data_IF_514739663538
#
_entry.id   IF_514739663538
#
_cell.length_a   1.000
_cell.length_b   1.000
_cell.length_c   1.000
_cell.angle_alpha   90.00
_cell.angle_beta   90.00
_cell.angle_gamma   90.00
#
_symmetry.space_group_name_H-M   'P 1'
#
loop_
_entity.id
_entity.type
_entity.pdbx_description
1 polymer ?
#
# COMPACT_ATOMS: atom_id res chain seq x y z
N UNK A 1 26.61 29.08 -2.74
CA UNK A 1 25.14 28.91 -2.57
C UNK A 1 24.61 27.38 -2.49
N UNK A 2 24.41 26.99 -1.06
CA UNK A 2 24.03 25.41 -0.92
C UNK A 2 22.53 24.78 -1.82
N UNK A 3 22.46 24.46 -2.39
CA UNK A 3 20.72 24.13 -3.13
C UNK A 3 20.94 22.61 -1.82
N UNK A 4 20.00 23.21 -0.80
CA UNK A 4 19.17 22.31 -0.24
C UNK A 4 17.94 22.10 -0.98
N UNK A 5 17.98 20.87 -1.68
CA UNK A 5 16.85 20.32 -2.32
C UNK A 5 16.35 19.28 -0.50
N UNK A 6 14.56 19.04 -0.66
CA UNK A 6 14.44 18.65 0.06
C UNK A 6 14.95 17.39 0.32
N UNK A 7 15.01 16.60 -0.27
CA UNK A 7 15.63 14.81 -0.78
C UNK A 7 17.18 15.10 0.44
N UNK A 8 17.92 16.11 0.05
CA UNK A 8 19.06 15.69 1.08
C UNK A 8 19.15 16.05 2.34
N UNK A 9 18.21 16.61 3.36
CA UNK A 9 17.72 16.35 4.51
C UNK A 9 17.55 14.99 4.92
N UNK A 10 16.31 14.36 4.41
CA UNK A 10 15.91 13.28 4.10
C UNK A 10 17.31 12.10 4.10
N UNK A 11 18.57 12.09 3.19
CA UNK A 11 19.63 11.61 3.44
C UNK A 11 20.61 11.74 4.77
N UNK A 12 20.52 12.88 5.45
CA UNK A 12 21.23 12.54 6.61
C UNK A 12 20.78 12.34 7.93
N UNK A 13 19.35 12.62 8.20
CA UNK A 13 18.32 12.42 8.54
C UNK A 13 18.24 11.04 9.22
N UNK A 14 18.14 9.68 7.80
CA UNK A 14 18.21 8.49 8.08
C UNK A 14 19.47 8.41 8.62
N UNK A 15 20.08 8.46 9.93
CA UNK A 15 21.02 7.27 10.34
C UNK A 15 20.56 5.71 10.67
N UNK A 16 21.15 5.01 9.52
CA UNK A 16 20.34 3.60 8.85
C UNK A 16 20.66 2.54 10.10
N UNK A 17 20.50 3.03 11.28
CA UNK A 17 20.53 2.24 12.13
C UNK A 17 19.67 1.15 12.79
N UNK A 18 18.29 1.76 12.27
CA UNK A 18 17.15 1.14 12.42
C UNK A 18 16.81 0.25 11.58
N UNK A 19 17.39 -0.12 10.17
CA UNK A 19 16.72 -0.85 9.33
C UNK A 19 17.86 -1.86 8.40
N UNK A 20 17.22 -2.88 7.72
CA UNK A 20 18.17 -4.36 7.29
C UNK A 20 17.94 -3.99 5.43
N UNK A 21 18.58 -4.62 4.94
CA UNK A 21 18.18 -4.90 3.61
C UNK A 21 17.75 -5.56 3.43
N UNK A 22 16.21 -5.76 2.87
CA UNK A 22 15.57 -6.68 2.14
C UNK A 22 15.20 -7.02 0.96
N UNK A 23 15.94 -6.49 -0.38
CA UNK A 23 16.22 -6.90 -1.52
C UNK A 23 16.49 -5.94 -2.50
N UNK A 24 16.39 -6.38 -3.87
CA UNK A 24 16.49 -5.15 -4.83
C UNK A 24 15.25 -5.30 -5.64
N UNK A 25 14.61 -4.53 -6.27
CA UNK A 25 13.35 -4.70 -7.08
C UNK A 25 13.61 -3.35 -8.05
N UNK A 26 13.71 -3.64 -9.35
CA UNK A 26 13.48 -2.97 -10.64
C UNK A 26 15.25 -1.76 -10.58
N UNK A 27 16.53 -2.24 -10.00
CA UNK A 27 17.33 -1.82 -10.06
C UNK A 27 17.70 -0.75 -8.68
N UNK A 28 16.30 -0.73 -7.80
CA UNK A 28 16.31 -0.39 -6.62
C UNK A 28 16.35 -0.86 -5.42
N UNK A 29 17.66 -0.86 -4.45
CA UNK A 29 17.26 -1.35 -2.94
C UNK A 29 16.15 -0.89 -2.02
N UNK A 30 15.87 -1.89 -2.01
CA UNK A 30 14.65 -2.05 -0.32
C UNK A 30 14.93 -2.22 0.84
N UNK A 31 15.01 -1.33 1.80
CA UNK A 31 15.19 -0.97 2.87
C UNK A 31 13.91 -1.35 3.82
N UNK A 32 13.69 -2.28 5.12
CA UNK A 32 12.80 -2.23 6.21
C UNK A 32 13.33 -1.70 7.38
N UNK A 33 12.71 -1.28 8.04
CA UNK A 33 12.54 -0.94 9.62
C UNK A 33 12.58 -1.71 9.97
N UNK A 34 12.93 -2.09 11.23
CA UNK A 34 12.27 -2.81 12.38
C UNK A 34 11.28 -2.65 13.31
N UNK A 35 10.79 -1.48 13.32
CA UNK A 35 10.13 -1.17 13.68
C UNK A 35 8.60 -1.88 12.91
N UNK A 36 8.60 -1.90 11.79
CA UNK A 36 7.88 -2.70 10.77
C UNK A 36 7.47 -3.99 11.29
N UNK A 37 8.90 -4.55 11.54
CA UNK A 37 8.59 -6.08 11.80
C UNK A 37 8.20 -6.18 13.45
N UNK A 38 8.42 -5.22 13.94
CA UNK A 38 7.86 -5.59 15.78
C UNK A 38 6.52 -4.97 15.56
N UNK A 39 5.69 -4.49 14.73
CA UNK A 39 4.32 -4.51 14.97
C UNK A 39 4.11 -5.34 14.10
N UNK A 40 4.33 -6.13 13.10
CA UNK A 40 3.94 -7.08 12.13
C UNK A 40 3.98 -8.40 13.41
N UNK A 41 4.45 -8.48 14.18
CA UNK A 41 4.60 -9.51 15.52
C UNK A 41 3.40 -9.18 16.60
N UNK A 42 3.50 -8.40 16.42
CA UNK A 42 2.35 -7.64 17.58
C UNK A 42 0.69 -8.18 16.81
N UNK A 43 0.85 -7.74 15.52
CA UNK A 43 -0.12 -7.97 14.96
C UNK A 43 -0.53 -9.20 14.82
N UNK A 44 0.24 -10.22 15.07
CA UNK A 44 0.36 -11.96 14.87
C UNK A 44 -0.03 -12.05 16.03
N UNK A 45 0.72 -11.67 17.58
CA UNK A 45 0.16 -11.93 18.40
C UNK A 45 -1.30 -12.01 18.89
N UNK A 46 -1.52 -10.45 18.10
CA UNK A 46 -3.15 -10.02 18.30
C UNK A 46 -4.00 -11.01 17.65
N UNK A 47 -3.98 -11.60 16.88
CA UNK A 47 -4.01 -12.63 15.71
C UNK A 47 -4.74 -13.59 16.85
N UNK A 48 -3.87 -14.09 17.41
CA UNK A 48 -3.66 -15.43 17.87
C UNK A 48 -4.54 -15.11 18.92
N UNK A 49 -4.85 -14.23 19.80
CA UNK A 49 -5.32 -13.84 20.88
C UNK A 49 -6.88 -13.67 20.84
N UNK A 50 -7.58 -13.36 19.37
CA UNK A 50 -8.69 -13.61 18.96
C UNK A 50 -9.46 -14.47 18.80
N UNK A 51 -11.10 -14.55 19.19
CA UNK A 51 -12.32 -15.25 18.92
C UNK A 51 -12.35 -15.88 17.79
N UNK A 52 -11.64 -15.90 16.82
CA UNK A 52 -11.28 -16.50 15.61
C UNK A 52 -10.39 -17.68 15.37
N UNK A 53 -10.70 -18.54 14.39
CA UNK A 53 -9.84 -19.66 14.63
C UNK A 53 -8.90 -19.21 13.79
N UNK A 54 -7.62 -19.40 14.64
CA UNK A 54 -6.34 -19.03 14.83
C UNK A 54 -5.31 -19.35 13.48
N UNK A 55 -5.83 -20.52 12.84
CA UNK A 55 -4.84 -20.09 11.27
C UNK A 55 -6.07 -19.09 10.58
N UNK A 56 -7.01 -19.18 10.21
CA UNK A 56 -7.52 -17.84 9.55
C UNK A 56 -7.07 -16.68 10.22
N UNK A 57 -7.52 -16.42 11.53
CA UNK A 57 -6.94 -14.89 11.49
C UNK A 57 -5.32 -14.46 11.79
N UNK A 58 -4.46 -15.51 11.75
CA UNK A 58 -2.58 -15.11 11.32
C UNK A 58 -2.84 -15.43 9.72
N UNK A 59 -3.64 -16.09 8.96
CA UNK A 59 -3.59 -15.88 7.61
C UNK A 59 -4.52 -14.74 6.94
N UNK A 60 -5.32 -13.71 7.70
CA UNK A 60 -5.75 -12.88 7.90
C UNK A 60 -4.95 -11.46 8.08
N UNK A 61 -4.30 -11.49 9.07
CA UNK A 61 -3.39 -10.65 9.63
C UNK A 61 -2.12 -10.17 8.57
N UNK A 62 -1.29 -11.59 8.11
CA UNK A 62 -0.38 -11.96 7.48
C UNK A 62 -0.97 -11.25 5.91
N UNK A 63 -1.99 -11.53 5.48
CA UNK A 63 -2.60 -11.10 3.84
C UNK A 63 -2.64 -9.37 4.17
N UNK A 64 -3.34 -8.75 5.53
CA UNK A 64 -3.34 -7.51 5.49
C UNK A 64 -2.00 -6.79 5.24
N UNK A 65 -1.23 -7.40 5.99
CA UNK A 65 0.25 -6.39 5.98
C UNK A 65 1.06 -7.07 4.77
N UNK A 66 0.78 -7.89 3.92
CA UNK A 66 1.35 -7.91 2.93
C UNK A 66 0.38 -7.09 1.60
N UNK A 67 -0.47 -6.91 1.39
CA UNK A 67 -1.26 -5.99 1.12
C UNK A 67 -0.98 -4.75 0.86
N UNK A 68 -0.78 -4.22 2.79
CA UNK A 68 -0.65 -2.97 2.84
C UNK A 68 0.75 -2.47 2.08
N UNK A 69 1.63 -3.39 2.72
CA UNK A 69 3.62 -3.28 2.54
C UNK A 69 3.46 -2.90 0.71
N UNK A 70 2.67 -4.45 -0.06
CA UNK A 70 3.09 -4.13 -1.42
C UNK A 70 2.14 -3.06 -1.75
N UNK A 71 1.03 -2.67 -1.79
CA UNK A 71 0.19 -1.11 -1.76
C UNK A 71 1.30 0.28 -1.61
N UNK A 72 2.15 0.14 -0.70
CA UNK A 72 2.87 1.07 -0.16
C UNK A 72 4.16 1.18 -1.58
N UNK A 73 4.50 0.10 -1.33
CA UNK A 73 5.62 -0.26 -2.24
C UNK A 73 5.40 0.06 -4.11
N UNK A 74 4.17 -0.28 -4.03
CA UNK A 74 4.08 0.37 -5.70
C UNK A 74 3.51 1.65 -5.41
N UNK A 75 3.26 2.69 -4.56
CA UNK A 75 3.12 3.79 -4.07
C UNK A 75 4.20 4.60 -4.34
N UNK A 76 5.01 4.12 -3.45
CA UNK A 76 6.33 4.65 -3.27
C UNK A 76 7.55 4.80 -4.75
N UNK A 77 7.48 3.36 -5.69
CA UNK A 77 7.78 3.08 -6.66
C UNK A 77 7.17 4.15 -8.17
N UNK A 78 5.86 4.85 -7.85
CA UNK A 78 5.33 5.92 -8.06
C UNK A 78 6.16 7.18 -8.52
N UNK A 79 6.66 7.84 -7.36
CA UNK A 79 7.50 8.62 -7.13
C UNK A 79 8.76 8.31 -7.92
N UNK A 80 9.40 7.02 -7.78
CA UNK A 80 10.83 6.89 -8.01
C UNK A 80 10.80 6.77 -9.40
N UNK A 81 9.75 6.45 -10.17
CA UNK A 81 9.53 6.21 -11.43
C UNK A 81 9.64 7.36 -12.42
N UNK A 82 9.13 8.24 -11.48
CA UNK A 82 8.32 9.73 -12.19
C UNK A 82 10.01 10.83 -12.11
N UNK A 83 10.81 10.44 -11.06
CA UNK A 83 12.05 10.78 -10.85
C UNK A 83 12.97 10.33 -11.61
N UNK A 84 12.95 9.10 -12.06
CA UNK A 84 13.79 8.16 -13.19
C UNK A 84 13.56 8.70 -14.52
N UNK A 85 12.37 9.58 -14.52
CA UNK A 85 11.60 9.82 -16.13
C UNK A 85 12.24 10.84 -16.16
N UNK A 86 12.04 12.02 -15.43
CA UNK A 86 12.65 13.05 -15.22
C UNK A 86 14.21 13.06 -15.25
N UNK A 87 15.25 12.08 -15.57
CA UNK A 87 16.53 12.27 -15.89
C UNK A 87 17.34 12.30 -14.26
N UNK A 88 16.13 11.61 -13.63
CA UNK A 88 17.00 11.52 -11.92
C UNK A 88 17.09 9.61 -11.57
N UNK A 89 17.55 9.49 -10.36
CA UNK A 89 17.90 8.59 -9.59
C UNK A 89 17.24 7.48 -8.49
N UNK A 90 17.07 7.01 -7.97
CA UNK A 90 16.09 6.26 -7.20
C UNK A 90 17.78 5.98 -6.03
N UNK A 91 17.90 6.23 -4.98
CA UNK A 91 18.53 6.02 -4.08
C UNK A 91 18.48 4.44 -3.59
N UNK A 92 16.89 4.51 -2.71
CA UNK A 92 16.32 3.45 -2.12
C UNK A 92 14.93 3.97 -1.79
N UNK A 93 14.73 2.57 -1.02
CA UNK A 93 13.02 3.02 -0.62
C UNK A 93 13.03 2.16 0.55
N UNK A 94 12.57 2.90 1.66
CA UNK A 94 12.18 2.56 3.05
C UNK A 94 11.25 2.44 3.09
N UNK A 95 10.39 1.07 3.73
CA UNK A 95 9.36 0.78 4.46
C UNK A 95 9.56 0.99 5.92
N UNK A 96 8.27 1.76 5.97
CA UNK A 96 8.04 2.05 7.65
C UNK A 96 6.70 1.48 8.40
N UNK A 97 6.10 0.94 9.73
CA UNK A 97 5.44 0.85 9.99
C UNK A 97 4.01 1.81 9.39
N UNK A 98 4.44 3.06 9.27
CA UNK A 98 3.12 4.21 8.53
C UNK A 98 3.08 4.62 7.35
N UNK A 99 4.14 3.82 6.87
CA UNK A 99 4.19 3.96 5.09
C UNK A 99 5.57 3.74 4.77
N UNK A 100 5.90 4.41 3.49
CA UNK A 100 6.87 4.37 2.71
C UNK A 100 8.19 5.61 2.83
N UNK A 101 9.33 5.83 2.34
CA UNK A 101 9.92 6.91 1.66
C UNK A 101 10.65 6.45 0.43
N UNK A 102 10.42 6.75 -0.54
CA UNK A 102 11.37 6.93 -1.80
C UNK A 102 12.53 8.16 -1.53
N UNK A 103 13.64 7.72 -1.47
CA UNK A 103 14.72 8.28 -1.33
C UNK A 103 15.13 8.79 -2.82
N UNK A 104 14.76 9.45 -3.62
CA UNK A 104 14.99 10.23 -5.10
C UNK A 104 15.43 11.19 -5.22
N UNK A 105 16.65 11.83 -6.80
CA UNK A 105 16.57 13.00 -6.33
C UNK A 105 16.79 13.02 -8.25
N UNK A 106 16.27 13.95 -8.58
CA UNK A 106 16.47 14.18 -10.02
C UNK A 106 17.54 15.59 -10.12
N UNK A 107 17.32 16.29 -12.12
CA UNK A 107 17.92 17.71 -11.86
C UNK A 107 16.93 18.51 -11.77
N UNK A 108 17.71 19.68 -11.15
CA UNK A 108 17.10 20.82 -10.66
C UNK A 108 17.47 21.79 -11.52
N UNK A 109 17.07 21.86 -12.95
CA UNK A 109 17.45 23.01 -13.97
C UNK A 109 16.27 23.32 -14.63
N UNK A 110 16.35 24.80 -14.61
CA UNK A 110 15.46 26.18 -15.04
C UNK A 110 14.66 26.94 -13.75
N UNK A 111 14.06 27.71 -14.32
CA UNK A 111 13.06 28.51 -13.02
C UNK A 111 12.45 28.10 -11.92
N UNK A 112 11.87 28.69 -11.38
CA UNK A 112 11.61 28.13 -9.94
C UNK A 112 10.47 27.29 -10.09
N UNK A 113 9.80 28.11 -11.37
CA UNK A 113 8.04 27.16 -11.47
C UNK A 113 8.40 26.35 -12.19
N UNK A 114 9.45 25.90 -13.44
CA UNK A 114 9.63 25.06 -13.65
C UNK A 114 9.84 23.22 -12.74
N UNK A 115 10.99 23.63 -12.04
CA UNK A 115 11.43 23.09 -10.70
C UNK A 115 10.22 22.70 -10.04
N UNK A 116 9.24 23.62 -9.43
CA UNK A 116 8.10 23.32 -8.39
C UNK A 116 7.14 22.60 -9.69
N UNK A 117 6.72 22.31 -10.73
CA UNK A 117 6.07 21.67 -12.23
C UNK A 117 6.42 20.46 -11.68
N UNK A 118 7.93 19.77 -11.56
CA UNK A 118 8.38 18.77 -11.71
C UNK A 118 8.12 18.06 -10.50
N UNK A 119 8.62 18.85 -9.40
CA UNK A 119 7.99 17.91 -8.29
C UNK A 119 6.61 17.67 -7.45
N UNK A 120 5.87 18.32 -8.44
CA UNK A 120 4.57 18.48 -8.43
C UNK A 120 3.90 16.67 -9.03
N UNK A 121 5.06 16.60 -10.22
CA UNK A 121 4.79 15.37 -10.95
C UNK A 121 5.00 14.15 -10.51
N UNK A 122 6.25 14.42 -9.71
CA UNK A 122 6.82 13.43 -8.91
C UNK A 122 5.84 13.27 -7.66
N UNK A 123 5.37 14.17 -6.58
CA UNK A 123 4.98 13.61 -5.66
C UNK A 123 3.09 13.50 -5.89
N UNK A 124 2.53 13.77 -7.10
CA UNK A 124 1.27 13.15 -7.63
C UNK A 124 1.73 11.77 -8.47
N UNK A 125 2.70 11.07 -8.83
CA UNK A 125 3.08 9.69 -8.98
C UNK A 125 2.77 8.52 -8.37
N UNK A 126 2.84 9.35 -7.13
CA UNK A 126 2.70 7.95 -5.85
C UNK A 126 1.45 8.17 -5.82
N UNK A 127 0.25 8.50 -5.55
CA UNK A 127 -1.57 8.39 -5.31
C UNK A 127 -2.21 8.08 -6.63
N UNK A 128 -1.50 8.85 -8.10
CA UNK A 128 -2.02 8.33 -9.32
C UNK A 128 -1.42 6.43 -9.09
N UNK A 129 -0.99 5.89 -8.55
CA UNK A 129 -0.71 4.93 -8.71
C UNK A 129 -1.94 3.89 -8.63
N UNK A 130 -2.77 3.93 -7.23
CA UNK A 130 -3.99 3.76 -6.46
C UNK A 130 -4.95 3.91 -7.93
N UNK A 131 -4.90 4.87 -8.54
CA UNK A 131 -6.11 4.48 -9.69
C UNK A 131 -6.31 3.33 -10.60
N UNK A 132 -4.91 3.13 -10.47
CA UNK A 132 -4.86 1.42 -11.19
C UNK A 132 -5.08 0.08 -10.25
N UNK A 133 -4.32 0.16 -9.28
CA UNK A 133 -4.29 -0.57 -7.68
C UNK A 133 -6.09 -0.87 -7.40
N UNK A 134 -7.02 0.01 -6.91
CA UNK A 134 -8.04 -0.10 -6.71
C UNK A 134 -9.19 -1.09 -7.65
N UNK A 135 -9.20 -0.35 -9.27
CA UNK A 135 -9.68 -1.24 -9.81
C UNK A 135 -9.52 -2.44 -10.13
N UNK A 136 -7.88 -2.29 -10.28
CA UNK A 136 -7.30 -4.38 -10.27
C UNK A 136 -8.20 -4.89 -8.64
N UNK A 137 -8.16 -4.26 -7.90
CA UNK A 137 -8.53 -5.20 -6.46
C UNK A 137 -10.27 -5.12 -6.60
N UNK A 138 -10.87 -3.91 -7.54
CA UNK A 138 -12.78 -4.25 -7.73
C UNK A 138 -12.72 -5.54 -8.96
N UNK A 139 -12.42 -5.90 -9.47
CA UNK A 139 -11.96 -6.98 -10.54
C UNK A 139 -11.51 -8.45 -10.05
N UNK A 140 -10.91 -8.03 -9.12
CA UNK A 140 -10.36 -9.46 -8.35
C UNK A 140 -11.41 -9.45 -7.38
N UNK A 141 -12.31 -8.77 -6.84
CA UNK A 141 -13.18 -8.95 -5.25
C UNK A 141 -14.47 -9.61 -6.37
N UNK A 142 -14.82 -8.95 -7.92
CA UNK A 142 -16.20 -9.13 -8.60
C UNK A 142 -15.83 -10.71 -9.31
N UNK A 143 -14.70 -10.70 -9.70
CA UNK A 143 -14.11 -12.47 -10.08
C UNK A 143 -14.46 -13.52 -9.04
N UNK A 144 -13.43 -13.02 -7.87
CA UNK A 144 -13.69 -14.08 -6.88
C UNK A 144 -15.37 -14.28 -6.32
N UNK A 145 -15.91 -13.03 -6.20
CA UNK A 145 -17.32 -13.36 -5.75
C UNK A 145 -17.98 -13.98 -6.46
N UNK A 146 -18.01 -13.67 -8.22
CA UNK A 146 -18.30 -14.92 -8.97
C UNK A 146 -18.41 -16.21 -8.98
N UNK A 147 -16.98 -16.43 -8.32
CA UNK A 147 -16.36 -18.31 -8.40
C UNK A 147 -16.59 -18.42 -6.92
N UNK A 148 -16.68 -18.00 -5.80
CA UNK A 148 -16.73 -18.49 -4.87
C UNK A 148 -17.79 -18.55 -3.76
N UNK A 149 -18.59 -17.57 -3.96
CA UNK A 149 -19.59 -17.34 -3.73
C UNK A 149 -21.60 -18.31 -4.02
N UNK A 150 -21.98 -19.20 -3.52
CA UNK A 150 -23.05 -19.47 -3.51
C UNK A 150 -24.14 -18.41 -4.35
N UNK A 151 -25.33 -18.67 -5.07
CA UNK A 151 -25.84 -17.83 -5.86
C UNK A 151 -27.03 -17.37 -4.58
N UNK A 152 -26.93 -17.84 -3.26
CA UNK A 152 -27.63 -17.58 -2.17
C UNK A 152 -26.96 -16.49 -1.71
N UNK A 153 -25.73 -16.86 -1.45
CA UNK A 153 -24.98 -15.39 -0.75
C UNK A 153 -24.44 -14.41 -1.79
N UNK A 154 -24.27 -14.42 -2.93
CA UNK A 154 -24.47 -13.60 -3.58
C UNK A 154 -25.22 -12.41 -3.84
N UNK A 155 -26.28 -12.80 -4.06
CA UNK A 155 -27.69 -12.15 -3.75
C UNK A 155 -27.52 -10.75 -2.86
N UNK A 156 -26.78 -11.58 -1.03
CA UNK A 156 -26.41 -10.61 -0.02
C UNK A 156 -25.44 -9.68 -0.03
N UNK A 157 -24.19 -9.69 -1.76
CA UNK A 157 -23.06 -9.39 -1.72
C UNK A 157 -22.97 -8.38 -1.89
N UNK A 158 -22.77 -7.22 -1.41
CA UNK A 158 -22.57 -5.28 -1.11
C UNK A 158 -22.02 -5.28 -2.72
N UNK A 159 -22.49 -4.21 -3.42
CA UNK A 159 -22.46 -3.59 -4.57
C UNK A 159 -20.68 -3.13 -4.36
N UNK A 160 -19.63 -3.42 -5.16
CA UNK A 160 -18.32 -2.86 -5.32
C UNK A 160 -18.19 -1.45 -4.53
N UNK A 161 -18.91 -0.67 -5.25
CA UNK A 161 -18.87 0.56 -4.86
C UNK A 161 -19.27 1.21 -3.18
N UNK A 162 -19.80 0.09 -2.40
CA UNK A 162 -19.86 -0.05 -0.89
C UNK A 162 -18.39 -0.24 -0.72
N UNK A 163 -17.80 -0.78 -1.12
CA UNK A 163 -16.24 -1.25 -0.29
C UNK A 163 -15.08 -0.09 -0.86
N UNK A 164 -15.35 0.90 -2.13
CA UNK A 164 -14.71 2.00 -2.15
C UNK A 164 -15.29 3.12 -1.31
N UNK A 165 -15.91 3.41 -0.43
CA UNK A 165 -16.71 4.05 0.84
C UNK A 165 -15.58 3.80 2.16
N UNK A 166 -14.82 4.69 2.18
CA UNK A 166 -13.74 4.76 2.88
C UNK A 166 -14.43 4.49 4.13
N UNK A 167 -15.85 5.45 4.48
CA UNK A 167 -16.34 5.68 5.60
C UNK A 167 -17.62 4.53 5.67
N UNK A 168 -17.67 3.71 4.70
CA UNK A 168 -18.70 2.71 4.92
C UNK A 168 -18.14 1.33 5.33
N UNK A 169 -19.14 0.77 6.18
CA UNK A 169 -19.14 -0.30 7.07
C UNK A 169 -19.33 -1.81 6.29
N UNK A 170 -19.26 -1.40 4.35
CA UNK A 170 -19.71 -2.77 3.64
C UNK A 170 -18.67 -4.29 3.57
N UNK A 171 -19.13 -5.46 4.38
CA UNK A 171 -18.33 -6.46 4.73
C UNK A 171 -18.86 -7.57 3.39
N UNK A 172 -17.84 -8.61 2.90
CA UNK A 172 -18.16 -9.80 3.00
C UNK A 172 -19.05 -10.21 3.93
N UNK A 173 -20.53 -11.33 3.34
CA UNK A 173 -20.92 -11.88 4.04
C UNK A 173 -20.68 -13.19 4.22
N UNK A 174 -20.40 -13.30 5.74
CA UNK A 174 -19.81 -14.23 6.23
C UNK A 174 -20.90 -15.40 6.57
N UNK A 175 -20.91 -16.40 6.09
CA UNK A 175 -21.61 -17.74 6.45
C UNK A 175 -20.75 -19.40 6.26
N UNK A 176 -20.72 -19.47 6.94
CA UNK A 176 -19.42 -21.01 7.07
C UNK A 176 -19.91 -22.20 7.15
N UNK A 177 -21.39 -21.81 6.92
CA UNK A 177 -22.15 -23.02 6.61
C UNK A 177 -21.74 -23.63 5.26
N UNK A 178 -22.28 -22.78 4.30
CA UNK A 178 -22.27 -22.44 2.99
C UNK A 178 -20.89 -22.17 2.34
N UNK A 179 -19.92 -21.58 3.30
CA UNK A 179 -18.38 -21.16 2.26
C UNK A 179 -17.34 -21.53 3.57
N UNK A 180 -16.42 -21.96 2.52
CA UNK A 180 -15.00 -22.87 3.39
C UNK A 180 -14.24 -20.93 3.92
N UNK A 181 -13.43 -21.60 5.07
CA UNK A 181 -12.55 -20.17 5.73
C UNK A 181 -11.43 -19.79 4.19
N UNK A 182 -11.02 -20.44 3.35
CA UNK A 182 -11.01 -20.39 2.29
C UNK A 182 -11.22 -19.23 1.44
N UNK A 183 -12.20 -19.29 1.37
CA UNK A 183 -13.00 -18.49 -0.07
C UNK A 183 -13.21 -17.12 0.59
N UNK A 184 -13.49 -17.27 2.59
CA UNK A 184 -13.71 -16.11 3.53
C UNK A 184 -13.05 -15.22 2.94
N UNK A 185 -11.64 -15.71 3.23
CA UNK A 185 -10.39 -14.43 3.47
C UNK A 185 -10.03 -14.22 1.99
N UNK A 186 -9.98 -15.20 0.95
CA UNK A 186 -9.65 -14.35 -0.33
C UNK A 186 -10.60 -13.59 -0.41
N UNK A 187 -12.14 -13.39 -0.21
CA UNK A 187 -12.65 -11.78 -0.29
C UNK A 187 -13.01 -11.15 -0.10
N UNK A 188 -12.24 -11.54 1.80
CA UNK A 188 -11.63 -10.21 2.41
C UNK A 188 -11.08 -9.88 2.13
N UNK A 189 -9.83 -10.57 2.06
CA UNK A 189 -8.43 -9.76 1.28
C UNK A 189 -8.56 -8.76 0.29
N UNK A 190 -9.50 -9.81 -1.08
CA UNK A 190 -9.55 -8.82 -1.86
C UNK A 190 -10.48 -7.19 -1.74
N UNK A 191 -11.10 -7.38 -0.73
CA UNK A 191 -12.16 -6.37 -0.20
C UNK A 191 -11.22 -5.29 0.74
N UNK A 192 -10.05 -6.16 1.56
CA UNK A 192 -8.91 -4.75 1.96
C UNK A 192 -8.23 -4.57 1.67
N UNK A 193 -8.46 -4.97 -0.08
CA UNK A 193 -7.25 -4.14 -0.77
C UNK A 193 -8.03 -3.23 -1.42
N UNK A 194 -9.26 -3.19 -1.63
CA UNK A 194 -9.75 -1.56 -2.59
C UNK A 194 -10.02 -1.35 -0.91
N UNK A 195 -10.10 -1.16 -0.01
CA UNK A 195 -10.11 0.02 1.25
C UNK A 195 -8.65 0.27 1.31
N UNK A 196 -7.73 -0.28 1.63
CA UNK A 196 -6.46 0.22 1.67
C UNK A 196 -6.09 0.98 0.59
N UNK A 197 -6.21 1.14 -0.89
CA UNK A 197 -5.77 1.84 -1.76
C UNK A 197 -6.72 2.78 -1.62
N UNK A 198 -8.20 3.29 -1.12
CA UNK A 198 -8.68 4.13 -1.07
C UNK A 198 -8.40 5.16 -0.08
N UNK A 199 -8.33 4.34 0.99
CA UNK A 199 -7.73 5.20 2.31
C UNK A 199 -6.47 5.51 2.08
N UNK A 200 -5.34 4.94 1.84
CA UNK A 200 -3.72 5.68 1.46
C UNK A 200 -4.17 6.67 -0.10
N UNK A 201 -5.04 6.91 -0.80
CA UNK A 201 -4.78 7.53 -1.96
C UNK A 201 -5.55 8.67 -1.26
N UNK A 202 -6.58 8.69 -0.29
CA UNK A 202 -6.99 9.58 0.25
C UNK A 202 -6.21 10.36 1.34
N UNK A 203 -5.84 9.85 2.12
CA UNK A 203 -4.71 10.33 3.06
C UNK A 203 -3.44 10.81 2.03
N UNK A 204 -2.69 10.49 1.30
CA UNK A 204 -1.88 11.35 0.33
C UNK A 204 -2.44 12.08 -0.52
N UNK A 205 -3.30 12.35 -0.58
CA UNK A 205 -4.19 13.53 -1.19
C UNK A 205 -4.13 14.51 -0.42
N UNK A 206 -4.54 14.27 1.02
CA UNK A 206 -4.48 15.39 2.20
C UNK A 206 -3.70 15.71 2.89
N UNK A 207 -2.25 14.72 2.79
CA UNK A 207 -1.26 15.13 3.22
C UNK A 207 0.10 14.84 2.73
N UNK A 208 0.20 15.39 1.45
CA UNK A 208 1.17 15.43 0.68
C UNK A 208 2.69 15.36 1.12
N UNK A 209 3.17 13.93 1.04
CA UNK A 209 4.64 14.07 1.62
C UNK A 209 6.18 14.18 0.44
#
# INVERSE_FOLDING_TARGET
>A
MSNFGFGSQGLSQSSDSNSFYAGKILGTPIRVNYWLVGLFVYQILQALGSNQPGLYAVLSAVGFQAILQLTVLCHEFGHGSMARYLGGSISYILLWPFGGICFSSYPRQGSVKENLLKDLEVVAAGPFTHLFQAPFWCLLLSGASALLLPEQLAAFMPNVWAFLNPLGHASVPINFALMSSASILVLELCAMGIRINVMLFLFNLLFPM
#
